data_IF_291532171918
#
_entry.id   IF_291532171918
#
_cell.length_a   1.000
_cell.length_b   1.000
_cell.length_c   1.000
_cell.angle_alpha   90.00
_cell.angle_beta   90.00
_cell.angle_gamma   90.00
#
_symmetry.space_group_name_H-M   'P 1'
#
loop_
_entity.id
_entity.type
_entity.pdbx_description
1 polymer ?
#
# COMPACT_ATOMS: atom_id res chain seq x y z
N UNK A 1 -5.95 28.57 -21.86
CA UNK A 1 -6.02 28.94 -20.59
C UNK A 1 -5.02 28.11 -20.04
N UNK A 2 -3.48 27.81 -20.33
CA UNK A 2 -2.79 26.83 -19.45
C UNK A 2 -3.19 26.82 -17.74
N UNK A 3 -3.29 26.32 -17.14
CA UNK A 3 -3.49 26.38 -15.42
C UNK A 3 -2.60 25.22 -15.06
N UNK A 4 -1.56 24.49 -15.54
CA UNK A 4 -0.46 23.91 -14.48
C UNK A 4 0.34 24.30 -13.49
N UNK A 5 -0.59 24.75 -12.89
CA UNK A 5 -0.38 24.85 -11.11
C UNK A 5 0.69 23.10 -10.70
N UNK A 6 0.90 22.89 -9.93
CA UNK A 6 1.10 22.05 -9.34
C UNK A 6 -0.10 22.07 -8.29
N UNK A 7 -0.67 21.41 -8.64
CA UNK A 7 -2.13 21.65 -7.54
C UNK A 7 -1.75 19.77 -6.77
N UNK A 8 -0.74 20.42 -5.58
CA UNK A 8 -1.05 19.16 -4.62
C UNK A 8 -2.38 19.08 -4.32
N UNK A 9 -2.53 17.72 -4.75
CA UNK A 9 -4.21 17.60 -4.41
C UNK A 9 -4.11 16.89 -3.00
N UNK A 10 -5.30 17.13 -2.43
CA UNK A 10 -5.55 16.45 -0.89
C UNK A 10 -5.54 15.21 -1.19
N UNK A 11 -5.51 14.79 0.07
CA UNK A 11 -5.67 12.79 0.13
C UNK A 11 -7.13 12.65 -0.53
N UNK A 12 -8.22 13.57 0.44
CA UNK A 12 -9.60 13.47 -0.34
C UNK A 12 -9.84 13.58 -1.40
N UNK A 13 -9.56 14.33 -2.18
CA UNK A 13 -10.06 14.71 -3.54
C UNK A 13 -8.64 13.47 -4.43
N UNK A 14 -7.74 13.01 -4.00
CA UNK A 14 -7.24 12.20 -4.83
C UNK A 14 -7.89 10.62 -4.59
N UNK A 15 -8.61 10.52 -3.27
CA UNK A 15 -9.31 9.55 -2.87
C UNK A 15 -11.10 9.76 -3.90
N UNK A 16 -11.14 10.53 -4.01
CA UNK A 16 -13.01 11.21 -4.69
C UNK A 16 -11.99 11.16 -6.32
N UNK A 17 -11.26 11.00 -7.13
CA UNK A 17 -10.92 11.09 -8.62
C UNK A 17 -10.32 9.28 -8.43
N UNK A 18 -9.70 8.24 -7.51
CA UNK A 18 -9.88 7.09 -7.83
C UNK A 18 -11.27 6.02 -7.62
N UNK A 19 -12.22 6.79 -6.47
CA UNK A 19 -13.09 6.41 -6.74
C UNK A 19 -14.55 6.42 -7.80
N UNK A 20 -14.11 7.89 -8.38
CA UNK A 20 -14.90 7.80 -9.43
C UNK A 20 -14.31 7.21 -11.04
N UNK A 21 -13.19 7.12 -10.91
CA UNK A 21 -12.76 6.41 -12.23
C UNK A 21 -12.52 4.94 -11.86
N UNK A 22 -12.57 4.58 -11.19
CA UNK A 22 -12.64 2.45 -10.45
C UNK A 22 -13.80 2.20 -9.49
N UNK A 23 -14.60 2.14 -10.36
CA UNK A 23 -16.07 1.53 -9.63
C UNK A 23 -15.97 0.52 -8.78
N UNK A 24 -15.09 -0.80 -9.45
CA UNK A 24 -14.56 -1.75 -9.23
C UNK A 24 -14.20 -1.94 -8.00
N UNK A 25 -13.04 -1.09 -7.64
CA UNK A 25 -12.13 -1.30 -6.08
C UNK A 25 -12.36 0.15 -5.93
N UNK A 26 -12.78 0.55 -4.81
CA UNK A 26 -12.81 1.53 -4.06
C UNK A 26 -11.64 1.79 -3.04
N UNK A 27 -10.60 2.76 -3.11
CA UNK A 27 -10.47 3.28 -1.40
C UNK A 27 -10.46 4.24 -0.62
N UNK A 28 -9.97 3.60 0.37
CA UNK A 28 -10.37 4.94 1.77
C UNK A 28 -8.96 5.87 1.41
N UNK A 29 -9.40 7.41 2.18
CA UNK A 29 -8.36 8.08 2.41
C UNK A 29 -7.31 7.65 3.42
N UNK A 30 -7.41 6.52 4.09
CA UNK A 30 -6.40 5.92 4.90
C UNK A 30 -5.34 5.07 4.01
N UNK A 31 -6.03 4.72 2.63
CA UNK A 31 -5.10 3.77 1.84
C UNK A 31 -4.10 4.52 1.30
N UNK A 32 -4.84 5.92 0.85
CA UNK A 32 -3.95 7.31 0.24
C UNK A 32 -2.88 7.85 0.86
N UNK A 33 -3.25 7.79 2.04
CA UNK A 33 -2.39 8.30 3.18
C UNK A 33 -0.97 7.28 3.38
N UNK A 34 -1.62 5.88 3.45
CA UNK A 34 -0.69 4.98 4.04
C UNK A 34 0.66 4.78 2.28
N UNK A 35 -0.27 5.03 1.33
CA UNK A 35 0.16 5.30 -0.12
C UNK A 35 2.03 6.14 -0.77
N UNK A 36 1.28 7.30 -0.08
CA UNK A 36 2.16 8.32 0.27
C UNK A 36 3.06 8.38 1.14
N UNK A 37 2.54 8.16 2.76
CA UNK A 37 3.74 7.75 3.99
C UNK A 37 4.90 6.83 2.68
N UNK A 38 4.45 5.65 2.06
CA UNK A 38 5.16 4.59 1.38
C UNK A 38 6.02 5.06 0.17
N UNK A 39 5.30 6.24 -0.15
CA UNK A 39 6.37 6.63 -1.23
C UNK A 39 6.84 8.01 -0.69
N UNK A 40 6.71 8.71 0.29
CA UNK A 40 7.99 9.25 0.89
C UNK A 40 9.19 8.66 1.66
N UNK A 41 8.48 7.96 1.98
CA UNK A 41 9.97 7.10 2.92
C UNK A 41 10.76 6.36 2.00
N UNK A 42 10.29 5.72 1.04
CA UNK A 42 11.02 4.55 0.01
C UNK A 42 11.33 5.51 -1.29
N UNK A 43 11.03 6.53 -1.78
CA UNK A 43 10.90 7.01 -3.37
C UNK A 43 9.45 6.06 -4.28
N UNK A 44 9.61 4.89 -4.00
CA UNK A 44 8.57 4.12 -4.71
C UNK A 44 7.35 3.36 -3.63
N UNK A 45 6.03 3.03 -4.60
CA UNK A 45 4.88 2.77 -3.78
C UNK A 45 4.81 1.10 -3.94
N UNK A 46 6.04 0.29 -4.40
CA UNK A 46 6.58 -1.29 -4.86
C UNK A 46 6.11 -2.11 -3.33
N UNK A 47 5.34 -2.74 -3.45
CA UNK A 47 5.15 -3.94 -2.29
C UNK A 47 6.69 -4.15 -1.55
N UNK A 48 7.03 -3.61 -1.09
CA UNK A 48 7.88 -3.88 -0.14
C UNK A 48 7.93 -5.06 0.80
N UNK A 49 8.08 -6.13 1.04
CA UNK A 49 8.01 -7.51 1.72
C UNK A 49 8.02 -6.97 3.06
N UNK A 50 7.08 -6.80 3.67
CA UNK A 50 6.70 -6.30 5.30
C UNK A 50 7.62 -7.51 6.03
N UNK A 51 8.80 -7.02 6.45
CA UNK A 51 9.46 -7.76 7.48
C UNK A 51 8.46 -7.73 8.67
N UNK A 52 7.83 -8.71 8.92
CA UNK A 52 6.81 -8.44 10.21
C UNK A 52 5.50 -9.48 10.02
N UNK A 53 5.48 -10.36 8.94
CA UNK A 53 4.94 -11.49 9.28
C UNK A 53 5.26 -12.72 8.89
N UNK A 54 5.92 -13.53 9.79
CA UNK A 54 6.20 -15.09 10.04
C UNK A 54 5.19 -15.36 8.91
N UNK A 55 5.26 -15.92 8.29
CA UNK A 55 4.50 -17.12 7.16
C UNK A 55 5.23 -18.04 8.07
N UNK A 56 3.68 -18.91 8.35
CA UNK A 56 4.26 -20.27 9.11
C UNK A 56 4.07 -20.69 7.85
N UNK A 57 5.27 -20.76 7.22
CA UNK A 57 5.58 -22.12 6.52
C UNK A 57 5.06 -23.92 7.34
N UNK A 58 3.83 -23.86 6.63
CA UNK A 58 3.41 -25.15 6.67
C UNK A 58 4.11 -26.04 5.67
N UNK A 59 5.51 -26.32 6.24
CA UNK A 59 6.46 -27.06 5.75
C UNK A 59 7.13 -28.06 6.64
N UNK A 60 7.16 -29.62 6.69
CA UNK A 60 8.05 -30.45 7.55
C UNK A 60 7.96 -30.42 9.14
N UNK A 61 6.82 -31.31 9.25
CA UNK A 61 7.30 -32.09 10.81
C UNK A 61 8.35 -33.07 10.36
N UNK A 62 9.37 -32.82 11.28
CA UNK A 62 10.66 -33.18 11.62
C UNK A 62 10.97 -33.26 12.94
N UNK A 63 10.47 -33.59 14.09
CA UNK A 63 10.84 -34.08 15.32
C UNK A 63 11.04 -35.31 15.80
N UNK A 64 13.06 -35.14 15.23
CA UNK A 64 13.51 -36.38 15.33
C UNK A 64 14.12 -35.58 16.61
N UNK A 65 13.51 -36.55 18.31
CA UNK A 65 14.16 -36.30 19.69
C UNK A 65 14.83 -37.76 19.65
N UNK A 66 15.79 -37.34 19.69
CA UNK A 66 16.71 -38.27 20.12
C UNK A 66 17.20 -37.76 21.83
N UNK A 67 16.46 -38.83 22.94
CA UNK A 67 16.51 -38.71 24.34
C UNK A 67 16.42 -39.81 24.91
#
# INVERSE_FOLDING_TARGET
>A
MERGGDKTRTQKQVCEIFNTKYHDHRISQSTVSRIENKFREFGNVRDIPKSGRKRILDDEQKLDTYI
#
